data_IF_984329063927
#
_entry.id   IF_984329063927
#
_cell.length_a   1.000
_cell.length_b   1.000
_cell.length_c   1.000
_cell.angle_alpha   90.00
_cell.angle_beta   90.00
_cell.angle_gamma   90.00
#
_symmetry.space_group_name_H-M   'P 1'
#
loop_
_entity.id
_entity.type
_entity.pdbx_description
1 polymer ?
#
# COMPACT_ATOMS: atom_id res chain seq x y z
N UNK A 1 -4.98 12.47 -9.33
CA UNK A 1 -3.85 11.49 -8.26
C UNK A 1 -3.81 10.17 -8.71
N UNK A 2 -2.80 9.45 -9.21
CA UNK A 2 -2.38 8.47 -9.05
C UNK A 2 -1.36 7.46 -8.79
N UNK A 3 -0.84 6.90 -8.94
CA UNK A 3 0.53 6.17 -8.69
C UNK A 3 0.83 5.45 -9.49
N UNK A 4 2.50 5.38 -9.85
CA UNK A 4 3.29 4.19 -10.41
C UNK A 4 3.89 3.30 -9.28
N UNK A 5 3.69 2.17 -9.77
CA UNK A 5 4.41 1.45 -8.29
C UNK A 5 4.89 0.30 -9.54
N UNK A 6 6.47 0.17 -9.98
CA UNK A 6 7.09 -0.85 -10.40
C UNK A 6 7.01 -0.85 -12.25
N UNK A 7 6.16 0.31 -12.56
CA UNK A 7 5.95 0.50 -13.73
C UNK A 7 3.82 0.50 -13.92
N UNK A 8 3.99 -0.51 -12.87
CA UNK A 8 2.63 -0.48 -12.96
C UNK A 8 1.28 1.01 -12.59
N UNK A 9 0.85 1.80 -13.59
CA UNK A 9 0.11 3.16 -13.40
C UNK A 9 -1.00 2.75 -12.99
N UNK A 10 -1.73 3.34 -11.60
CA UNK A 10 -2.69 3.23 -11.27
C UNK A 10 -3.77 4.61 -10.80
N UNK A 11 -4.84 4.67 -11.09
CA UNK A 11 -5.39 5.89 -11.55
C UNK A 11 -6.62 6.23 -10.62
N UNK A 12 -7.34 7.11 -10.65
CA UNK A 12 -8.38 7.03 -9.85
C UNK A 12 -8.33 7.66 -8.19
N UNK A 13 -7.40 7.87 -7.78
CA UNK A 13 -6.69 7.84 -6.25
C UNK A 13 -7.57 9.03 -5.32
N UNK A 14 -8.17 9.09 -4.81
CA UNK A 14 -8.84 10.31 -3.91
C UNK A 14 -8.79 10.29 -2.51
N UNK A 15 -8.06 9.29 -1.62
CA UNK A 15 -7.43 9.35 -0.25
C UNK A 15 -6.72 8.32 -0.05
N UNK A 16 -5.62 8.79 1.10
CA UNK A 16 -4.68 8.01 0.97
C UNK A 16 -4.78 6.45 1.70
N UNK A 17 -6.48 6.13 2.14
CA UNK A 17 -6.90 4.70 2.37
C UNK A 17 -7.02 3.74 0.86
N UNK A 18 -7.62 4.78 -0.33
CA UNK A 18 -7.58 4.12 -1.07
C UNK A 18 -6.62 4.15 -1.83
N UNK A 19 -5.30 4.84 -1.49
CA UNK A 19 -3.46 4.52 -2.26
C UNK A 19 -3.36 2.66 -1.41
N UNK A 20 -3.33 3.12 -0.80
CA UNK A 20 -3.03 2.05 0.59
C UNK A 20 -3.06 0.59 -0.06
N UNK A 21 -4.67 0.52 0.21
CA UNK A 21 -5.38 -0.80 -0.70
C UNK A 21 -4.95 -1.21 -1.54
N UNK A 22 -4.81 -0.39 -2.80
CA UNK A 22 -4.44 -0.55 -4.08
C UNK A 22 -2.54 -1.17 -4.00
N UNK A 23 -1.72 -0.31 -3.29
CA UNK A 23 -0.49 -0.78 -3.25
C UNK A 23 -0.59 -2.22 -2.39
N UNK A 24 -1.18 -2.45 -1.80
CA UNK A 24 -1.93 -3.80 -0.97
C UNK A 24 -2.05 -5.11 -1.46
N UNK A 25 -3.16 -4.93 -2.76
CA UNK A 25 -3.78 -5.29 -3.93
C UNK A 25 -2.35 -5.38 -4.83
N UNK A 26 -1.49 -5.00 -5.37
CA UNK A 26 -0.63 -5.51 -6.19
C UNK A 26 0.60 -5.93 -5.54
N UNK A 27 0.99 -5.38 -4.34
CA UNK A 27 1.57 -6.34 -4.17
C UNK A 27 1.77 -7.73 -3.40
N UNK A 28 0.25 -8.01 -3.15
CA UNK A 28 -0.40 -9.21 -3.29
C UNK A 28 -0.31 -10.14 -4.40
N UNK A 29 -0.59 -9.46 -5.38
CA UNK A 29 -1.03 -9.98 -6.62
C UNK A 29 0.19 -10.56 -7.72
N UNK A 30 1.71 -9.72 -7.32
CA UNK A 30 3.08 -9.75 -7.31
C UNK A 30 3.75 -10.99 -6.13
N UNK A 31 3.38 -11.58 -5.30
CA UNK A 31 4.11 -12.31 -4.71
C UNK A 31 3.08 -12.84 -3.36
N UNK A 32 2.05 -13.41 -3.78
CA UNK A 32 0.87 -13.97 -3.30
C UNK A 32 1.64 -14.81 -1.57
N UNK A 33 2.26 -15.34 -1.51
CA UNK A 33 2.77 -16.11 -0.40
C UNK A 33 3.73 -15.32 0.57
N UNK A 34 4.00 -13.92 -0.27
CA UNK A 34 5.00 -13.19 0.54
C UNK A 34 4.09 -12.49 1.50
N UNK A 35 2.60 -11.70 0.99
CA UNK A 35 1.61 -11.11 1.42
C UNK A 35 1.00 -11.92 2.20
N UNK A 36 1.09 -13.55 2.45
CA UNK A 36 0.54 -14.22 3.04
C UNK A 36 1.12 -14.85 4.71
N UNK A 37 2.36 -14.27 4.17
CA UNK A 37 3.51 -14.04 6.11
C UNK A 37 3.46 -12.68 6.06
N UNK A 38 2.74 -11.75 6.07
CA UNK A 38 2.57 -10.60 6.77
C UNK A 38 1.83 -10.66 8.21
N UNK A 39 0.60 -11.18 8.14
CA UNK A 39 0.56 -11.22 9.44
C UNK A 39 1.45 -12.04 10.72
N UNK A 40 1.99 -12.67 10.33
CA UNK A 40 3.05 -13.43 11.36
C UNK A 40 4.37 -12.62 11.36
N UNK A 41 4.85 -11.57 10.31
CA UNK A 41 6.53 -10.88 10.46
C UNK A 41 6.18 -10.08 11.41
N UNK A 42 7.35 -9.84 11.88
CA UNK A 42 7.78 -8.89 13.52
C UNK A 42 7.87 -7.51 12.94
N UNK A 43 7.74 -6.94 11.84
CA UNK A 43 7.77 -5.45 11.43
C UNK A 43 6.47 -4.77 10.96
N UNK A 44 5.57 -5.69 10.74
CA UNK A 44 4.34 -5.72 10.59
C UNK A 44 3.49 -5.80 12.21
N UNK A 45 3.61 -6.05 13.45
CA UNK A 45 3.70 -6.22 14.25
C UNK A 45 4.42 -4.92 15.33
N UNK A 46 3.25 -3.97 15.76
CA UNK A 46 3.88 -3.03 16.36
C UNK A 46 4.67 -3.32 17.67
N UNK A 47 5.57 -2.40 18.61
CA UNK A 47 6.28 -2.59 19.71
C UNK A 47 4.86 -3.43 21.26
N UNK A 48 3.96 -2.95 20.98
CA UNK A 48 2.84 -2.94 21.73
C UNK A 48 1.92 -4.47 21.11
N UNK A 49 2.11 -4.87 20.63
CA UNK A 49 1.63 -6.13 19.79
C UNK A 49 0.63 -6.01 19.04
N UNK A 50 0.24 -4.63 18.76
CA UNK A 50 -1.00 -4.96 17.62
C UNK A 50 -0.68 -4.82 15.97
N UNK A 51 -1.14 -6.01 15.44
CA UNK A 51 -0.56 -5.97 14.28
C UNK A 51 -1.04 -5.26 13.05
N UNK A 52 -1.12 -5.27 12.12
CA UNK A 52 -1.40 -4.23 10.79
C UNK A 52 -1.20 -4.78 9.56
N UNK A 53 -1.11 -6.18 9.43
CA UNK A 53 -2.05 -7.07 8.83
C UNK A 53 -2.64 -8.25 9.85
N UNK A 54 -3.76 -8.81 9.51
CA UNK A 54 -4.44 -10.15 9.89
C UNK A 54 -5.18 -11.42 9.15
N UNK A 55 -5.15 -12.28 10.06
CA UNK A 55 -6.95 -12.91 9.48
C UNK A 55 -7.72 -13.19 10.32
N UNK A 56 -7.69 -12.35 11.32
CA UNK A 56 -9.14 -12.32 12.33
C UNK A 56 -8.87 -10.65 12.38
N UNK A 57 -10.28 -9.79 11.30
CA UNK A 57 -10.35 -8.57 11.53
C UNK A 57 -10.56 -7.86 12.67
N UNK A 58 -10.82 -8.89 13.73
CA UNK A 58 -11.39 -8.18 15.15
C UNK A 58 -10.23 -7.90 15.83
N UNK A 59 -8.59 -8.22 15.32
CA UNK A 59 -7.39 -8.07 16.26
C UNK A 59 -7.06 -6.35 15.57
N UNK A 60 -7.55 -5.83 14.14
CA UNK A 60 -7.67 -4.57 13.99
C UNK A 60 -8.48 -3.55 14.68
N UNK A 61 -7.77 -2.12 14.50
CA UNK A 61 -9.01 -1.38 14.80
C UNK A 61 -9.79 -0.61 13.50
N UNK A 62 -9.77 -1.22 12.90
CA UNK A 62 -10.79 -0.59 11.30
C UNK A 62 -9.85 -1.64 10.75
N UNK A 63 -9.98 -2.94 9.83
CA UNK A 63 -10.39 -3.80 9.18
C UNK A 63 -10.56 -3.61 7.88
N UNK A 64 -9.40 -3.40 6.70
CA UNK A 64 -9.93 -3.86 5.30
C UNK A 64 -9.46 -4.97 4.64
N UNK A 65 -10.55 -5.56 4.27
CA UNK A 65 -9.99 -7.30 3.60
C UNK A 65 -9.98 -6.50 2.05
N UNK A 66 -7.94 -7.21 2.07
CA UNK A 66 -7.50 -7.23 0.85
C UNK A 66 -7.27 -8.53 -0.06
N UNK A 67 -7.18 -9.55 0.63
CA UNK A 67 -7.04 -11.12 -0.25
C UNK A 67 -7.44 -12.27 0.74
N UNK A 68 -7.69 -13.62 0.77
CA UNK A 68 -7.88 -14.63 0.66
C UNK A 68 -7.85 -14.39 2.63
N UNK A 69 -9.17 -13.78 2.79
CA UNK A 69 -9.14 -13.28 4.76
C UNK A 69 -8.13 -12.43 4.88
N UNK A 70 -7.15 -11.94 4.59
CA UNK A 70 -6.16 -11.06 5.04
C UNK A 70 -6.63 -9.82 5.32
N UNK A 71 -6.49 -9.16 6.31
CA UNK A 71 -6.90 -8.07 6.36
C UNK A 71 -5.83 -7.12 6.42
N UNK A 72 -5.83 -5.41 6.45
CA UNK A 72 -4.98 -4.72 6.50
C UNK A 72 -5.38 -3.64 7.37
N UNK A 73 -4.77 -2.76 8.62
CA UNK A 73 -5.34 -1.86 9.59
C UNK A 73 -5.54 -0.81 8.43
N UNK A 74 -6.61 -0.08 8.51
CA UNK A 74 -6.83 1.12 7.94
C UNK A 74 -7.07 2.84 8.69
N UNK A 75 -7.06 2.37 9.96
CA UNK A 75 -7.04 3.61 10.83
C UNK A 75 -5.99 4.03 11.25
N UNK A 76 -5.03 4.48 9.65
CA UNK A 76 -3.80 5.29 9.91
C UNK A 76 -3.80 6.33 9.17
N UNK A 77 -3.31 7.28 10.06
CA UNK A 77 -2.97 8.77 9.15
C UNK A 77 -2.44 8.53 8.12
N UNK A 78 -2.91 9.78 7.08
CA UNK A 78 -1.75 10.00 6.10
C UNK A 78 -0.32 9.08 6.47
N UNK A 79 0.59 9.90 7.09
CA UNK A 79 1.93 9.43 7.34
C UNK A 79 1.94 8.33 7.72
N UNK A 80 1.31 7.82 8.71
CA UNK A 80 1.31 6.26 9.05
C UNK A 80 1.21 5.14 7.94
N UNK A 81 0.05 5.60 6.67
CA UNK A 81 -0.18 5.04 5.56
C UNK A 81 1.04 5.21 5.03
N UNK A 82 1.62 5.95 4.48
CA UNK A 82 3.42 6.38 3.90
C UNK A 82 4.09 5.36 4.82
N UNK A 83 4.29 5.42 5.62
CA UNK A 83 5.13 4.56 6.44
C UNK A 83 5.48 2.94 6.11
N UNK A 84 3.80 2.87 6.07
CA UNK A 84 3.61 1.50 6.20
C UNK A 84 3.49 0.74 4.38
N UNK A 85 3.51 2.00 3.51
CA UNK A 85 4.03 1.45 2.91
C UNK A 85 5.67 1.41 1.96
N UNK A 86 6.65 2.18 2.66
CA UNK A 86 7.88 2.31 2.77
C UNK A 86 7.76 0.82 3.51
N UNK A 87 7.95 0.68 4.72
CA UNK A 87 7.87 -0.58 4.76
C UNK A 87 7.65 -2.28 4.42
N UNK A 88 6.42 -1.99 3.88
CA UNK A 88 6.13 -2.91 2.58
C UNK A 88 7.10 -3.19 1.40
N UNK A 89 7.33 -1.78 1.05
CA UNK A 89 8.27 -2.09 0.22
C UNK A 89 9.67 -2.11 0.39
N UNK A 90 10.23 -1.96 1.41
CA UNK A 90 11.54 -2.99 2.23
C UNK A 90 11.38 -4.23 2.33
N UNK A 91 10.24 -4.95 2.53
CA UNK A 91 10.01 -5.77 2.93
C UNK A 91 9.85 -7.23 1.53
N UNK A 92 9.34 -6.19 0.16
CA UNK A 92 9.14 -6.61 -0.65
C UNK A 92 10.63 -6.55 -1.33
N UNK A 93 11.88 -5.76 -1.01
CA UNK A 93 13.16 -5.54 -1.77
C UNK A 93 12.59 -4.39 -3.18
N UNK A 94 11.80 -3.84 -3.01
CA UNK A 94 11.45 -2.71 -3.82
C UNK A 94 11.96 -1.68 -3.85
N UNK A 95 13.19 -0.84 -4.68
CA UNK A 95 13.38 0.43 -4.14
C UNK A 95 12.17 1.40 -4.51
N UNK A 96 12.46 2.40 -2.98
CA UNK A 96 11.63 3.56 -2.75
C UNK A 96 11.22 4.16 -4.02
N UNK A 97 12.41 4.54 -5.19
CA UNK A 97 12.32 5.35 -6.38
C UNK A 97 10.97 4.91 -7.52
N UNK A 98 10.63 3.15 -6.86
CA UNK A 98 9.57 2.79 -7.69
C UNK A 98 8.40 3.05 -7.50
N UNK A 99 7.79 3.74 -6.41
CA UNK A 99 6.74 3.97 -6.03
C UNK A 99 6.67 5.78 -6.23
N UNK A 100 6.09 5.68 -7.30
CA UNK A 100 6.16 7.57 -8.09
C UNK A 100 4.76 7.75 -7.66
N UNK A 101 4.09 8.65 -6.68
CA UNK A 101 2.90 9.48 -6.15
C UNK A 101 2.53 10.56 -7.12
N UNK A 102 1.49 10.68 -8.00
CA UNK A 102 1.08 11.66 -9.02
C UNK A 102 -0.20 12.54 -8.64
N UNK A 103 0.10 14.59 -8.01
CA UNK A 103 -1.23 15.19 -7.50
C UNK A 103 -1.78 15.47 -8.86
N UNK A 104 -2.69 16.23 -8.58
CA UNK A 104 -3.60 16.14 -10.04
C UNK A 104 -2.92 17.91 -10.62
N UNK A 105 -1.92 18.34 -10.28
CA UNK A 105 -1.07 19.67 -11.10
C UNK A 105 -0.34 18.99 -11.87
N UNK A 106 0.34 17.70 -11.77
CA UNK A 106 1.23 17.42 -12.72
C UNK A 106 0.71 16.59 -14.01
N UNK A 107 -0.66 17.15 -14.24
CA UNK A 107 -1.12 16.51 -15.24
C UNK A 107 -1.51 17.78 -16.80
N UNK A 108 -0.97 18.70 -16.10
CA UNK A 108 -1.01 19.62 -17.41
C UNK A 108 0.37 20.47 -17.80
N UNK A 109 1.42 19.46 -17.26
CA UNK A 109 2.93 19.47 -17.92
C UNK A 109 3.27 18.57 -19.01
N UNK A 110 2.18 17.40 -19.21
CA UNK A 110 2.44 16.72 -20.21
C UNK A 110 2.27 16.15 -21.39
N UNK A 111 1.19 17.54 -21.70
CA UNK A 111 0.04 17.45 -23.31
C UNK A 111 0.74 18.96 -24.12
N UNK A 112 2.16 19.14 -23.87
CA UNK A 112 2.88 19.72 -25.01
C UNK A 112 3.89 19.16 -25.39
N UNK A 113 4.01 18.26 -25.98
CA UNK A 113 5.03 17.88 -27.17
C UNK A 113 4.36 16.91 -27.87
N UNK A 114 4.27 17.03 -29.46
CA UNK A 114 3.78 16.01 -30.15
C UNK A 114 3.18 17.05 -31.71
N UNK A 115 4.21 16.37 -32.77
CA UNK A 115 4.39 17.23 -33.82
C UNK A 115 3.26 18.13 -34.30
#
# INVERSE_FOLDING_TARGET
HGFILDGQATKGITTWRRLFELVCRQLQQRAPERFASLPQHPDFISNRGHPSFSRDPKQLRAAMLINDGIHAEINLSANSICDMIRRLLIFYEIPIEKLQLFLREDRDADQTHGP
#
